data_IF_284936822122
#
_entry.id   IF_284936822122
#
_cell.length_a   1.000
_cell.length_b   1.000
_cell.length_c   1.000
_cell.angle_alpha   90.00
_cell.angle_beta   90.00
_cell.angle_gamma   90.00
#
_symmetry.space_group_name_H-M   'P 1'
#
loop_
_entity.id
_entity.type
_entity.pdbx_description
1 polymer ?
#
# COMPACT_ATOMS: atom_id res chain seq x y z
N UNK A 1 -17.75 -13.22 10.94
CA UNK A 1 -16.92 -12.23 11.51
C UNK A 1 -16.19 -11.35 10.34
N UNK A 2 -16.18 -9.59 10.64
CA UNK A 2 -16.30 -8.97 9.47
C UNK A 2 -14.64 -8.97 9.05
N UNK A 3 -14.07 -9.21 7.76
CA UNK A 3 -12.56 -9.23 7.93
C UNK A 3 -12.12 -7.32 7.63
N UNK A 4 -10.97 -7.12 7.75
CA UNK A 4 -10.23 -6.12 7.15
C UNK A 4 -10.68 -5.65 5.81
N UNK A 5 -10.25 -6.85 4.64
CA UNK A 5 -10.50 -6.41 3.68
C UNK A 5 -12.30 -6.21 3.22
N UNK A 6 -12.90 -6.88 4.12
CA UNK A 6 -14.24 -6.54 3.90
C UNK A 6 -14.75 -5.11 4.18
N UNK A 7 -14.34 -4.62 5.42
CA UNK A 7 -14.23 -2.89 5.98
C UNK A 7 -13.75 -1.84 4.85
N UNK A 8 -12.51 -2.19 4.53
CA UNK A 8 -11.77 -1.34 3.39
C UNK A 8 -13.12 -1.11 2.01
N UNK A 9 -13.66 -2.38 1.50
CA UNK A 9 -14.60 -2.56 0.65
C UNK A 9 -15.64 -1.90 1.17
N UNK A 10 -16.25 -1.76 2.02
CA UNK A 10 -17.17 -1.20 2.09
C UNK A 10 -17.20 0.06 2.54
N UNK A 11 -16.42 0.39 3.42
CA UNK A 11 -16.61 2.28 3.50
C UNK A 11 -15.29 2.67 2.77
N UNK A 12 -13.85 2.06 2.82
CA UNK A 12 -12.51 2.84 2.16
C UNK A 12 -12.72 3.10 1.30
N UNK A 13 -13.07 2.00 0.16
CA UNK A 13 -13.14 2.41 -1.05
C UNK A 13 -13.81 3.14 -1.76
N UNK A 14 -15.31 2.79 -1.57
CA UNK A 14 -16.62 4.36 -1.46
C UNK A 14 -16.45 5.37 -1.33
N UNK A 15 -15.23 5.76 -0.58
CA UNK A 15 -14.74 7.57 -0.03
C UNK A 15 -13.85 7.60 -0.86
N UNK A 16 -13.20 6.92 -0.54
CA UNK A 16 -11.63 7.25 -1.87
C UNK A 16 -12.42 7.59 -3.34
N UNK A 17 -13.41 6.97 -3.86
CA UNK A 17 -14.17 6.97 -5.18
C UNK A 17 -15.16 8.75 -4.96
N UNK A 18 -15.86 8.48 -3.83
CA UNK A 18 -16.44 9.62 -3.54
C UNK A 18 -15.71 11.17 -3.43
N UNK A 19 -14.18 11.03 -2.67
CA UNK A 19 -13.42 11.87 -3.53
C UNK A 19 -13.04 12.62 -4.33
N UNK A 20 -12.92 11.65 -5.73
CA UNK A 20 -12.07 11.94 -6.73
C UNK A 20 -11.41 10.81 -7.13
N UNK A 21 -10.65 9.97 -6.61
CA UNK A 21 -9.52 8.84 -6.53
C UNK A 21 -10.17 7.79 -7.47
N UNK A 22 -9.67 7.31 -8.85
CA UNK A 22 -9.87 6.52 -9.69
C UNK A 22 -8.88 5.04 -9.39
N UNK A 23 -9.56 3.82 -10.03
CA UNK A 23 -8.84 2.85 -9.69
C UNK A 23 -7.18 3.05 -10.24
N UNK A 24 -6.86 3.60 -11.07
CA UNK A 24 -5.53 4.00 -12.35
C UNK A 24 -4.90 5.07 -10.90
N UNK A 25 -5.04 5.51 -10.08
CA UNK A 25 -4.63 6.13 -9.13
C UNK A 25 -4.69 6.01 -7.75
N UNK A 26 -5.27 4.96 -7.32
CA UNK A 26 -5.48 3.60 -6.36
C UNK A 26 -4.81 2.64 -6.49
N UNK A 27 -3.92 2.31 -5.83
CA UNK A 27 -2.75 1.31 -5.81
C UNK A 27 -3.09 0.44 -4.48
N UNK A 28 -3.73 -0.83 -3.75
CA UNK A 28 -3.82 -1.53 -3.20
C UNK A 28 -2.90 -2.29 -3.00
N UNK A 29 -2.23 -2.12 -1.77
CA UNK A 29 -1.73 -3.24 -1.21
C UNK A 29 -0.27 -3.95 -1.77
N UNK A 30 0.33 -2.31 -2.25
CA UNK A 30 1.61 -2.58 -3.02
C UNK A 30 3.03 -2.64 -1.66
N UNK A 31 3.84 -3.00 -2.11
CA UNK A 31 5.04 -3.52 -1.28
C UNK A 31 5.85 -1.95 -2.05
N UNK A 32 6.50 -1.05 -1.53
CA UNK A 32 7.31 -0.27 -1.80
C UNK A 32 9.01 0.29 -1.32
N UNK A 33 8.56 -0.84 -0.66
CA UNK A 33 10.68 -0.88 -0.03
C UNK A 33 10.97 -2.38 -0.79
N UNK A 34 12.11 -2.72 -0.75
CA UNK A 34 12.92 -4.11 -1.14
C UNK A 34 12.80 -5.06 0.41
N UNK A 35 13.33 -3.97 1.59
CA UNK A 35 13.40 -4.48 2.95
C UNK A 35 14.69 -3.92 2.86
N UNK A 36 14.69 -4.10 4.35
CA UNK A 36 16.43 -3.76 4.88
C UNK A 36 17.38 -4.83 4.62
N UNK A 37 18.19 -4.22 3.88
CA UNK A 37 19.30 -5.72 4.24
C UNK A 37 20.19 -5.50 5.34
N UNK A 38 19.84 -6.38 6.31
CA UNK A 38 20.28 -7.11 7.74
C UNK A 38 21.86 -7.94 7.66
N UNK A 39 23.11 -7.54 7.68
CA UNK A 39 24.11 -8.57 7.64
C UNK A 39 24.57 -8.75 9.50
N UNK A 40 24.53 -9.67 10.16
CA UNK A 40 24.12 -10.01 11.44
C UNK A 40 25.97 -11.42 11.13
N UNK A 41 26.54 -11.22 11.40
CA UNK A 41 28.40 -11.96 11.33
C UNK A 41 28.32 -12.70 9.90
N UNK A 42 28.47 -13.51 9.56
CA UNK A 42 27.78 -14.64 8.39
C UNK A 42 27.05 -14.32 7.44
N UNK A 43 25.35 -14.55 8.05
CA UNK A 43 23.97 -14.44 7.77
C UNK A 43 23.87 -13.17 7.31
N UNK A 44 23.11 -13.28 6.01
CA UNK A 44 23.02 -11.76 5.50
C UNK A 44 21.03 -11.91 4.95
N UNK A 45 20.31 -11.07 5.47
CA UNK A 45 18.76 -11.40 5.10
C UNK A 45 18.28 -9.70 5.38
N UNK A 46 16.77 -9.80 4.39
CA UNK A 46 16.24 -8.96 4.39
C UNK A 46 15.40 -9.01 5.34
N UNK A 47 15.10 -7.70 5.80
CA UNK A 47 13.76 -7.13 6.51
C UNK A 47 12.46 -7.58 5.26
N UNK A 48 11.02 -7.55 5.64
CA UNK A 48 9.94 -7.48 5.70
C UNK A 48 9.86 -6.44 4.45
N UNK A 49 9.42 -6.16 3.68
CA UNK A 49 8.76 -5.18 2.47
C UNK A 49 7.63 -4.74 3.48
N UNK A 50 7.86 -3.12 3.46
CA UNK A 50 7.00 -2.25 3.68
C UNK A 50 5.90 -2.01 2.78
N UNK A 51 4.44 -2.29 3.42
CA UNK A 51 3.21 -2.36 2.44
C UNK A 51 2.46 -1.48 2.83
N UNK A 52 1.67 -0.53 1.80
CA UNK A 52 0.94 0.42 2.05
C UNK A 52 -0.96 -0.70 1.92
N UNK A 53 -1.86 0.01 2.82
CA UNK A 53 -2.94 -0.97 2.18
C UNK A 53 -3.95 0.26 1.46
N UNK A 54 -3.54 1.40 1.07
CA UNK A 54 -3.54 2.09 -0.19
C UNK A 54 -2.43 3.20 -0.29
N UNK A 55 -2.25 3.26 -1.75
CA UNK A 55 -1.27 4.22 -2.03
C UNK A 55 -1.99 5.09 -3.22
N UNK A 56 -2.14 6.27 -3.05
CA UNK A 56 -2.89 6.84 -3.73
C UNK A 56 -1.93 8.12 -4.85
N UNK A 57 -2.27 8.11 -6.35
CA UNK A 57 -1.49 8.54 -7.08
C UNK A 57 -2.12 9.35 -7.92
N UNK A 58 -1.61 11.03 -7.59
CA UNK A 58 -2.06 12.10 -8.57
C UNK A 58 -2.03 11.84 -9.84
N UNK A 59 -0.46 11.73 -10.54
CA UNK A 59 -0.37 11.31 -11.64
C UNK A 59 -0.09 9.50 -11.62
N UNK A 60 0.35 8.72 -12.88
CA UNK A 60 1.76 7.78 -12.48
C UNK A 60 3.04 8.11 -12.33
N UNK A 61 4.18 7.76 -11.29
CA UNK A 61 5.13 8.35 -10.99
C UNK A 61 4.93 9.62 -9.98
N UNK A 62 3.84 10.17 -9.52
CA UNK A 62 3.62 10.77 -8.62
C UNK A 62 2.31 10.71 -7.75
N UNK A 63 3.45 9.79 -6.38
CA UNK A 63 2.15 9.91 -5.15
C UNK A 63 2.25 10.82 -4.22
N UNK A 64 0.98 10.99 -3.77
CA UNK A 64 0.53 12.09 -2.91
C UNK A 64 0.09 11.66 -1.32
N UNK A 65 -0.35 10.56 -1.25
CA UNK A 65 -0.61 9.75 -0.19
C UNK A 65 -0.81 8.50 0.54
N UNK A 66 -0.97 8.23 1.53
CA UNK A 66 -1.35 6.66 1.78
C UNK A 66 -1.42 6.99 3.03
#
# INVERSE_FOLDING_TARGET
MATEADTCRTFVLPKLYAAGWSDDQIAEQRSFTDGRIIVSGTKVWRRPQKRADYLLRYRPNHTLAV
#
